data_IF_047285926553
#
_entry.id   IF_047285926553
#
_cell.length_a   1.000
_cell.length_b   1.000
_cell.length_c   1.000
_cell.angle_alpha   90.00
_cell.angle_beta   90.00
_cell.angle_gamma   90.00
#
_symmetry.space_group_name_H-M   'P 1'
#
loop_
_entity.id
_entity.type
_entity.pdbx_description
1 polymer ?
#
# COMPACT_ATOMS: atom_id res chain seq x y z
N UNK A 1 1.93 -4.92 25.93
CA UNK A 1 1.56 -3.89 25.90
C UNK A 1 0.20 -3.60 25.23
N UNK A 2 -0.31 -2.22 25.34
CA UNK A 2 -1.78 -1.80 25.02
C UNK A 2 -2.04 -2.02 23.61
N UNK A 3 -1.17 -2.11 22.83
CA UNK A 3 -1.14 -1.89 21.29
C UNK A 3 -0.53 -3.14 20.83
N UNK A 4 0.23 -3.79 21.10
CA UNK A 4 0.86 -4.42 20.42
C UNK A 4 0.27 -5.57 19.80
N UNK A 5 -1.18 -5.70 19.83
CA UNK A 5 -2.19 -6.34 18.85
C UNK A 5 -2.78 -5.86 17.66
N UNK A 6 -2.09 -4.72 17.58
CA UNK A 6 -2.12 -3.85 16.19
C UNK A 6 -0.94 -3.48 15.25
N UNK A 7 -0.19 -4.56 15.26
CA UNK A 7 0.99 -5.07 14.51
C UNK A 7 0.25 -5.45 13.19
N UNK A 8 0.90 -5.80 12.33
CA UNK A 8 0.35 -6.21 11.03
C UNK A 8 0.15 -7.56 10.93
N UNK A 9 -1.16 -7.88 10.19
CA UNK A 9 -2.04 -9.12 10.42
C UNK A 9 -1.12 -10.24 10.17
N UNK A 10 -1.55 -11.45 10.41
CA UNK A 10 -0.31 -12.98 10.81
C UNK A 10 -0.41 -13.20 9.38
N UNK A 11 1.03 -13.84 8.61
CA UNK A 11 0.39 -14.24 7.41
C UNK A 11 -0.53 -15.54 7.39
N UNK A 12 -0.62 -16.07 6.16
CA UNK A 12 -1.71 -17.42 5.85
C UNK A 12 -2.62 -17.44 6.49
N UNK A 13 -3.50 -16.52 6.76
CA UNK A 13 -4.44 -16.35 7.74
C UNK A 13 -5.54 -15.40 7.10
N UNK A 14 -7.00 -15.10 6.43
CA UNK A 14 -7.74 -14.32 6.25
C UNK A 14 -7.55 -13.03 7.00
N UNK A 15 -7.44 -11.73 6.21
CA UNK A 15 -7.42 -10.56 6.31
C UNK A 15 -8.90 -10.13 7.18
N UNK A 16 -9.79 -10.16 6.96
CA UNK A 16 -10.86 -10.74 7.64
C UNK A 16 -10.73 -10.82 9.36
N UNK A 17 -9.92 -11.91 9.68
CA UNK A 17 -10.64 -12.73 10.92
C UNK A 17 -8.64 -11.74 11.92
N UNK A 18 -8.42 -10.84 11.12
CA UNK A 18 -7.14 -10.25 11.81
C UNK A 18 -8.20 -9.66 13.00
N UNK A 19 -6.87 -9.04 14.01
CA UNK A 19 -7.54 -8.15 15.06
C UNK A 19 -9.37 -8.51 15.87
N UNK A 20 -9.11 -10.42 15.78
CA UNK A 20 -10.04 -11.03 16.69
C UNK A 20 -11.36 -10.48 15.84
N UNK A 21 -11.79 -10.10 14.25
CA UNK A 21 -12.86 -9.44 13.50
C UNK A 21 -13.40 -8.35 14.37
N UNK A 22 -12.55 -7.30 14.85
CA UNK A 22 -12.98 -6.24 15.06
C UNK A 22 -13.64 -5.19 13.90
N UNK A 23 -12.64 -5.55 13.20
CA UNK A 23 -13.34 -4.41 11.75
C UNK A 23 -14.34 -5.14 10.49
N UNK A 24 -15.15 -4.19 10.61
CA UNK A 24 -16.34 -5.22 9.65
C UNK A 24 -15.76 -5.22 7.85
N UNK A 25 -14.65 -4.42 7.89
CA UNK A 25 -14.15 -4.57 6.37
C UNK A 25 -12.23 -4.76 6.40
N UNK A 26 -12.10 -4.72 5.25
CA UNK A 26 -10.42 -4.45 4.76
C UNK A 26 -10.87 -4.23 3.68
N UNK A 27 -10.18 -2.61 3.27
CA UNK A 27 -9.79 -2.55 1.72
C UNK A 27 -7.95 -2.23 1.38
N UNK A 28 -8.09 -2.79 0.39
CA UNK A 28 -6.28 -2.96 -0.21
C UNK A 28 -6.38 -2.00 -0.62
N UNK A 29 -5.68 -1.04 -0.56
CA UNK A 29 -5.19 0.28 -1.07
C UNK A 29 -3.89 -0.36 -2.03
N UNK A 30 -3.96 -0.04 -3.11
CA UNK A 30 -2.54 0.01 -3.89
C UNK A 30 -2.25 1.25 -3.71
N UNK A 31 -0.22 1.00 -3.83
CA UNK A 31 0.39 1.33 -3.95
C UNK A 31 0.66 2.34 -5.31
N UNK A 32 0.31 3.50 -5.60
CA UNK A 32 0.31 3.88 -7.35
C UNK A 32 2.15 4.16 -7.67
N UNK A 33 2.24 3.88 -9.20
CA UNK A 33 3.65 3.79 -9.26
C UNK A 33 3.86 5.33 -8.91
N UNK A 34 5.14 5.70 -9.86
CA UNK A 34 5.17 7.73 -9.32
C UNK A 34 6.09 7.90 -10.42
N UNK A 35 5.24 8.43 -11.18
CA UNK A 35 5.34 9.49 -12.69
C UNK A 35 5.98 10.95 -11.63
N UNK A 36 6.83 11.32 -12.55
CA UNK A 36 8.14 12.45 -12.50
C UNK A 36 8.35 12.87 -14.00
N UNK A 37 8.60 14.05 -14.33
CA UNK A 37 9.05 14.68 -15.62
C UNK A 37 9.98 14.23 -15.42
N UNK A 38 10.37 14.31 -16.92
CA UNK A 38 11.54 13.78 -17.69
C UNK A 38 13.16 14.63 -17.87
N UNK A 39 12.74 16.16 -17.45
CA UNK A 39 13.68 17.07 -17.46
C UNK A 39 14.37 16.62 -16.24
N UNK A 40 14.09 16.17 -15.22
CA UNK A 40 14.90 15.98 -14.40
C UNK A 40 16.04 15.62 -14.01
N UNK A 41 17.18 16.51 -13.86
CA UNK A 41 18.51 15.47 -13.77
C UNK A 41 19.10 13.80 -13.11
N UNK A 42 17.94 14.08 -12.19
CA UNK A 42 18.29 12.39 -11.71
C UNK A 42 17.91 11.46 -11.89
N UNK A 43 17.06 11.55 -12.96
CA UNK A 43 16.65 10.11 -14.11
C UNK A 43 17.74 9.79 -14.68
N UNK A 44 19.08 10.76 -14.89
CA UNK A 44 20.02 10.00 -15.36
C UNK A 44 20.95 9.64 -14.41
N UNK A 45 20.22 9.48 -12.96
CA UNK A 45 21.20 8.45 -12.36
C UNK A 45 20.89 6.72 -12.23
N UNK A 46 19.42 6.32 -12.63
CA UNK A 46 18.65 5.25 -12.14
C UNK A 46 17.97 5.46 -11.11
N UNK A 47 18.75 5.76 -10.09
CA UNK A 47 18.20 6.39 -8.25
C UNK A 47 16.74 6.67 -8.53
N UNK A 48 16.24 5.74 -7.99
CA UNK A 48 14.73 5.93 -6.68
C UNK A 48 14.85 6.91 -6.56
N UNK A 49 13.83 7.95 -6.78
CA UNK A 49 13.58 9.30 -5.92
C UNK A 49 13.52 9.19 -4.71
N UNK A 50 13.96 9.87 -3.66
CA UNK A 50 13.79 10.18 -2.51
C UNK A 50 12.45 11.05 -2.45
N UNK A 51 11.89 10.78 -0.75
CA UNK A 51 10.24 10.92 -0.33
C UNK A 51 10.29 12.12 -0.79
N UNK A 52 11.09 13.44 -0.14
CA UNK A 52 11.05 14.69 -0.63
C UNK A 52 10.77 14.97 -2.47
N UNK A 53 11.61 14.25 -2.76
CA UNK A 53 11.33 14.28 -4.69
C UNK A 53 9.72 13.98 -5.03
N UNK A 54 9.32 12.88 -4.33
CA UNK A 54 7.89 12.24 -4.45
C UNK A 54 7.45 13.61 -4.16
N UNK A 55 7.47 13.30 -3.36
CA UNK A 55 6.16 14.64 -2.93
C UNK A 55 5.93 15.91 -3.28
N UNK A 56 6.89 16.47 -3.58
CA UNK A 56 7.30 17.94 -4.50
C UNK A 56 6.73 17.98 -6.33
N UNK A 57 7.67 16.24 -6.11
CA UNK A 57 7.36 16.66 -8.05
C UNK A 57 6.59 15.27 -8.75
N UNK A 58 6.25 14.21 -7.96
CA UNK A 58 5.75 13.07 -8.18
C UNK A 58 4.23 13.23 -8.41
N UNK A 59 3.77 12.82 -9.35
CA UNK A 59 2.31 12.28 -9.46
C UNK A 59 1.66 10.96 -9.02
N UNK A 60 0.27 10.56 -8.63
CA UNK A 60 0.44 9.12 -8.89
C UNK A 60 -0.06 8.53 -10.44
N UNK A 61 0.39 7.36 -10.30
CA UNK A 61 0.44 6.29 -12.02
C UNK A 61 -0.60 5.46 -11.58
N UNK A 62 -1.59 5.20 -11.89
CA UNK A 62 -2.52 4.17 -11.52
C UNK A 62 -2.16 2.50 -12.12
N UNK A 63 -2.46 1.73 -11.73
CA UNK A 63 -2.08 0.68 -11.69
C UNK A 63 -2.82 -0.10 -13.31
N UNK A 64 -4.31 0.30 -12.89
CA UNK A 64 -4.96 -0.07 -14.10
C UNK A 64 -4.35 0.63 -15.44
N UNK A 65 -3.25 1.88 -15.36
CA UNK A 65 -2.86 2.59 -16.43
C UNK A 65 -1.54 1.71 -17.28
N UNK A 66 -1.02 1.15 -15.91
CA UNK A 66 0.28 0.50 -16.29
C UNK A 66 0.02 -1.11 -17.10
N UNK A 67 -1.74 -1.26 -16.02
CA UNK A 67 -2.04 -3.16 -16.83
C UNK A 67 -2.40 -2.71 -18.13
N UNK A 68 -2.79 -1.64 -18.37
CA UNK A 68 -3.56 -1.41 -19.93
C UNK A 68 -1.94 -1.50 -21.17
N UNK A 69 -1.45 -0.55 -20.69
CA UNK A 69 0.01 -0.46 -21.46
C UNK A 69 1.07 -1.89 -21.55
N UNK A 70 0.83 -2.64 -20.57
CA UNK A 70 1.89 -3.55 -20.85
C UNK A 70 1.27 -5.26 -20.96
N UNK A 71 -0.19 -5.23 -21.22
CA UNK A 71 -0.87 -5.91 -21.36
C UNK A 71 -1.21 -7.04 -20.11
N UNK A 72 -0.17 -6.62 -18.89
CA UNK A 72 -0.68 -7.39 -17.65
C UNK A 72 -2.02 -7.32 -17.00
N UNK A 73 -2.95 -8.04 -17.87
CA UNK A 73 -4.25 -7.33 -17.77
C UNK A 73 -4.83 -7.51 -16.08
N UNK A 74 -4.42 -7.70 -15.10
CA UNK A 74 -4.60 -8.47 -14.04
C UNK A 74 -4.05 -7.94 -13.27
N UNK A 75 -4.32 -7.19 -11.91
CA UNK A 75 -3.47 -6.97 -10.55
C UNK A 75 -2.24 -7.81 -9.89
N UNK A 76 -3.24 -9.47 -10.12
CA UNK A 76 -2.57 -10.37 -9.40
C UNK A 76 -1.13 -10.47 -10.34
N UNK A 77 -1.49 -10.16 -12.05
CA UNK A 77 -0.23 -10.51 -13.03
C UNK A 77 0.69 -8.87 -12.92
N UNK A 78 0.32 -8.26 -12.66
CA UNK A 78 1.04 -6.82 -12.15
C UNK A 78 2.08 -6.94 -11.02
N UNK A 79 1.46 -7.22 -9.69
CA UNK A 79 1.57 -7.80 -8.61
C UNK A 79 3.47 -8.79 -8.76
N UNK A 80 2.63 -9.87 -9.58
CA UNK A 80 3.73 -10.64 -9.76
C UNK A 80 4.90 -10.58 -10.50
N UNK A 81 4.30 -9.67 -11.49
CA UNK A 81 5.19 -8.82 -12.23
C UNK A 81 6.71 -7.83 -11.62
N UNK A 82 6.25 -7.07 -10.12
CA UNK A 82 6.90 -6.39 -9.35
C UNK A 82 7.61 -6.91 -8.49
N UNK A 83 7.06 -7.87 -7.95
CA UNK A 83 7.68 -8.84 -6.79
C UNK A 83 8.94 -9.86 -7.52
N UNK A 84 8.35 -10.18 -8.76
CA UNK A 84 9.58 -10.64 -9.43
C UNK A 84 10.97 -9.67 -9.85
N UNK A 85 10.37 -8.44 -10.41
CA UNK A 85 11.33 -7.36 -10.73
C UNK A 85 12.24 -7.03 -9.11
N UNK A 86 11.92 -7.15 -8.10
CA UNK A 86 12.47 -6.71 -6.56
C UNK A 86 12.89 -8.31 -6.42
N UNK A 87 12.38 -9.12 -6.61
CA UNK A 87 12.84 -10.64 -6.26
C UNK A 87 12.45 -11.03 -4.76
N UNK A 88 11.56 -10.29 -4.72
CA UNK A 88 10.24 -10.51 -3.18
C UNK A 88 9.44 -11.66 -3.45
N UNK A 89 9.83 -12.68 -4.10
CA UNK A 89 9.12 -13.85 -5.01
C UNK A 89 9.62 -15.01 -5.07
N UNK A 90 9.07 -16.15 -4.37
CA UNK A 90 9.63 -17.34 -4.66
C UNK A 90 10.44 -17.74 -6.31
N UNK A 91 11.60 -18.35 -6.51
CA UNK A 91 11.95 -18.45 -7.99
C UNK A 91 11.09 -19.28 -8.89
N UNK A 92 10.12 -20.19 -8.41
CA UNK A 92 9.29 -20.98 -9.19
C UNK A 92 7.84 -20.26 -9.42
N UNK A 93 7.52 -19.54 -8.96
CA UNK A 93 6.64 -18.01 -9.16
C UNK A 93 7.07 -16.83 -9.87
N UNK A 94 8.36 -16.71 -10.37
CA UNK A 94 9.16 -15.92 -11.00
C UNK A 94 8.12 -15.89 -12.48
N UNK A 95 7.43 -14.47 -12.87
CA UNK A 95 7.47 -14.59 -14.27
C UNK A 95 8.53 -13.12 -14.93
N UNK A 96 9.52 -13.77 -15.14
CA UNK A 96 10.52 -12.94 -15.86
C UNK A 96 10.27 -12.46 -17.27
N UNK A 97 8.79 -12.52 -18.15
CA UNK A 97 8.23 -12.37 -19.12
C UNK A 97 7.22 -11.17 -18.95
N UNK A 98 6.64 -10.87 -17.45
CA UNK A 98 5.99 -9.84 -16.74
C UNK A 98 6.84 -8.93 -16.27
N UNK A 99 7.98 -9.31 -15.83
CA UNK A 99 8.90 -8.19 -15.14
C UNK A 99 9.56 -7.47 -16.05
N UNK A 100 9.78 -8.40 -17.59
CA UNK A 100 10.59 -7.51 -18.61
C UNK A 100 9.46 -6.64 -19.01
N UNK A 101 8.71 -7.01 -19.47
CA UNK A 101 7.54 -6.20 -20.04
C UNK A 101 6.62 -5.20 -19.17
N UNK A 102 6.92 -5.10 -17.53
CA UNK A 102 7.33 -3.86 -16.99
C UNK A 102 8.06 -3.15 -17.09
N UNK A 103 9.00 -3.86 -16.87
CA UNK A 103 10.40 -2.87 -16.78
C UNK A 103 11.01 -2.77 -18.13
N UNK A 104 10.37 -2.57 -19.30
CA UNK A 104 10.20 -1.74 -20.67
C UNK A 104 9.45 -0.81 -20.91
N UNK A 105 8.12 -1.03 -20.29
CA UNK A 105 7.31 -0.07 -20.16
C UNK A 105 7.39 1.64 -19.04
N UNK A 106 8.23 1.03 -17.72
CA UNK A 106 9.15 1.99 -16.57
C UNK A 106 9.55 2.77 -16.99
N UNK A 107 10.95 2.51 -17.94
CA UNK A 107 11.64 2.73 -18.53
C UNK A 107 11.10 3.93 -20.04
N UNK A 108 10.74 3.44 -20.59
CA UNK A 108 9.93 4.31 -21.69
C UNK A 108 9.13 5.24 -21.42
N UNK A 109 8.40 4.75 -20.32
CA UNK A 109 7.23 6.23 -19.80
C UNK A 109 7.64 6.93 -18.66
N UNK A 110 8.95 6.52 -18.62
CA UNK A 110 9.37 7.61 -17.17
C UNK A 110 8.77 7.18 -15.93
N UNK A 111 7.84 6.62 -15.49
CA UNK A 111 7.35 6.05 -14.77
C UNK A 111 8.05 4.79 -13.69
N UNK A 112 8.26 5.26 -12.24
CA UNK A 112 8.76 4.72 -11.42
C UNK A 112 8.18 3.62 -10.55
N UNK A 113 8.01 2.03 -10.07
CA UNK A 113 7.94 1.28 -9.37
C UNK A 113 7.12 1.83 -8.22
N UNK A 114 5.61 1.50 -7.21
CA UNK A 114 5.42 1.94 -6.45
C UNK A 114 6.65 1.58 -5.02
N UNK A 115 6.60 2.41 -3.84
CA UNK A 115 7.09 2.19 -2.85
C UNK A 115 6.78 0.75 -2.33
N UNK A 116 8.21 -0.17 -1.76
CA UNK A 116 7.62 -1.72 -1.50
C UNK A 116 7.95 -1.01 0.34
N UNK A 117 7.22 -1.66 0.98
CA UNK A 117 7.40 -1.75 2.17
C UNK A 117 7.32 -0.87 3.08
N UNK A 118 6.55 0.36 2.79
CA UNK A 118 6.40 1.51 3.44
C UNK A 118 4.93 1.97 2.86
N UNK A 119 4.80 3.06 4.05
CA UNK A 119 3.64 3.73 3.58
C UNK A 119 4.06 5.10 2.42
N UNK A 120 2.92 4.93 1.03
CA UNK A 120 3.57 5.30 -0.04
C UNK A 120 3.75 6.94 0.27
N UNK A 121 4.59 7.57 0.09
CA UNK A 121 4.25 9.25 -0.45
C UNK A 121 3.11 9.89 -0.82
N UNK A 122 2.80 9.54 -1.50
CA UNK A 122 1.65 10.35 -2.53
C UNK A 122 0.30 10.22 -2.03
N UNK A 123 0.08 8.77 -0.68
CA UNK A 123 -1.03 8.45 0.31
C UNK A 123 -1.26 9.20 1.41
N UNK A 124 0.14 9.55 1.64
CA UNK A 124 0.12 10.27 2.94
C UNK A 124 -0.94 11.29 3.45
N UNK A 125 -1.06 12.00 2.61
CA UNK A 125 -2.32 13.03 2.42
C UNK A 125 -3.67 12.41 2.90
N UNK A 126 -3.71 11.37 1.54
CA UNK A 126 -4.95 10.83 1.87
C UNK A 126 -5.48 10.14 2.66
N UNK A 127 -4.20 9.46 3.15
CA UNK A 127 -4.33 8.75 4.55
C UNK A 127 -4.79 9.65 5.86
N UNK A 128 -4.05 10.94 5.89
CA UNK A 128 -4.15 11.46 6.87
C UNK A 128 -5.69 12.24 7.31
N UNK A 129 -6.51 12.54 5.53
CA UNK A 129 -7.41 13.04 5.00
C UNK A 129 -8.83 11.62 6.11
N UNK A 130 -8.37 10.78 5.49
CA UNK A 130 -9.57 9.78 6.46
C UNK A 130 -9.45 9.82 8.07
N UNK A 131 -7.84 10.03 8.83
CA UNK A 131 -8.28 10.69 9.83
C UNK A 131 -8.99 11.97 10.18
N UNK A 132 -8.73 12.74 9.77
CA UNK A 132 -9.42 13.86 9.49
C UNK A 132 -11.07 13.64 9.11
N UNK A 133 -11.62 13.43 8.22
CA UNK A 133 -12.69 12.94 8.05
C UNK A 133 -13.64 11.76 9.18
N UNK A 134 -12.85 11.11 10.07
CA UNK A 134 -13.63 10.69 11.20
C UNK A 134 -13.41 11.57 12.22
N UNK A 135 -12.95 13.02 12.09
CA UNK A 135 -12.66 13.94 13.55
C UNK A 135 -11.29 13.69 14.42
N UNK A 136 -10.65 13.09 14.03
CA UNK A 136 -9.71 12.72 14.84
C UNK A 136 -8.56 13.79 14.92
N UNK A 137 -8.11 14.21 15.31
CA UNK A 137 -7.63 14.96 16.30
C UNK A 137 -5.70 14.56 16.04
N UNK A 138 -5.37 13.23 16.50
CA UNK A 138 -4.47 12.39 16.93
C UNK A 138 -5.02 11.22 16.46
N UNK A 139 -3.60 10.23 15.92
CA UNK A 139 -3.79 9.15 15.17
C UNK A 139 -2.72 8.34 16.82
N UNK A 140 -2.58 6.97 16.72
CA UNK A 140 -1.97 6.40 17.21
C UNK A 140 -0.81 5.81 16.10
N UNK A 141 0.43 5.82 16.89
CA UNK A 141 1.52 4.76 15.85
C UNK A 141 1.85 3.74 16.00
N UNK A 142 1.42 2.50 16.01
CA UNK A 142 2.22 1.10 16.08
C UNK A 142 3.31 0.90 15.55
N UNK A 143 4.21 0.66 15.80
CA UNK A 143 5.77 0.47 15.22
C UNK A 143 5.59 -1.16 14.75
N UNK A 144 6.53 -1.23 13.30
CA UNK A 144 6.54 -2.66 13.52
C UNK A 144 7.30 -3.59 14.45
N UNK A 145 8.08 -2.98 15.11
CA UNK A 145 8.67 -3.68 16.23
C UNK A 145 8.40 -3.18 17.72
N UNK A 146 6.93 -3.33 17.83
CA UNK A 146 6.59 -2.67 19.49
C UNK A 146 7.39 -2.50 20.82
N UNK A 147 8.22 -3.81 20.69
CA UNK A 147 8.76 -4.19 21.87
C UNK A 147 10.51 -3.42 22.00
N UNK A 148 11.09 -2.80 20.56
CA UNK A 148 11.64 -2.22 20.72
C UNK A 148 11.62 -0.86 19.97
N UNK A 149 10.91 0.00 19.66
CA UNK A 149 10.08 1.08 18.87
C UNK A 149 9.16 1.06 19.81
N UNK A 150 8.88 2.72 20.75
CA UNK A 150 7.86 2.73 21.44
C UNK A 150 6.62 3.00 20.55
N UNK A 151 5.12 2.87 21.19
CA UNK A 151 4.01 3.30 20.61
C UNK A 151 4.14 4.92 20.73
N UNK A 152 3.63 5.66 19.42
CA UNK A 152 3.46 7.47 19.46
C UNK A 152 2.18 7.56 19.43
N UNK A 153 1.61 8.90 19.97
CA UNK A 153 0.20 9.31 19.93
C UNK A 153 0.96 10.69 19.23
N UNK A 154 0.31 10.72 17.90
CA UNK A 154 0.71 11.55 17.07
C UNK A 154 0.22 12.48 16.41
N UNK A 155 0.19 14.08 16.36
CA UNK A 155 -1.34 14.51 15.81
C UNK A 155 -0.92 15.10 14.85
N UNK A 156 -2.92 15.23 13.71
CA UNK A 156 -2.84 14.60 12.44
C UNK A 156 -2.46 16.15 11.67
N UNK A 157 -2.72 17.21 12.60
CA UNK A 157 -2.51 18.91 12.00
C UNK A 157 -0.71 18.84 11.69
N UNK A 158 -0.05 18.46 12.46
CA UNK A 158 1.33 18.62 12.50
C UNK A 158 1.99 17.51 11.26
N UNK A 159 1.35 16.08 11.48
CA UNK A 159 1.74 15.38 9.53
C UNK A 159 1.15 16.19 8.58
N UNK A 160 0.52 16.76 8.57
CA UNK A 160 -0.40 17.43 7.67
C UNK A 160 0.55 18.45 6.72
N UNK A 161 0.49 19.01 8.04
CA UNK A 161 1.60 20.56 7.64
C UNK A 161 3.30 20.36 7.82
N UNK A 162 3.54 19.14 7.83
CA UNK A 162 5.00 18.30 7.48
C UNK A 162 5.46 19.28 9.15
N UNK A 163 5.39 19.53 9.84
CA UNK A 163 5.94 19.88 11.16
C UNK A 163 6.39 18.73 11.96
N UNK A 164 5.91 17.58 11.91
CA UNK A 164 6.35 16.07 12.03
C UNK A 164 6.18 15.23 11.49
N UNK A 165 7.05 14.09 11.34
CA UNK A 165 7.97 13.57 10.05
C UNK A 165 7.05 12.15 9.85
N UNK A 166 6.34 12.10 9.04
CA UNK A 166 5.13 10.71 8.70
C UNK A 166 5.92 9.65 8.84
N UNK A 167 5.20 8.90 9.73
CA UNK A 167 5.94 7.13 9.73
C UNK A 167 6.10 6.65 8.36
N UNK A 168 6.97 5.72 8.41
CA UNK A 168 7.87 4.93 7.30
C UNK A 168 6.80 3.76 6.81
N UNK A 169 6.53 2.60 8.71
CA UNK A 169 6.14 1.42 8.16
C UNK A 169 5.47 1.47 9.94
N UNK A 170 4.46 0.83 9.98
CA UNK A 170 3.85 -0.40 11.06
C UNK A 170 1.97 0.45 10.71
N UNK A 171 1.36 0.45 12.25
CA UNK A 171 0.24 0.48 11.73
C UNK A 171 -0.16 1.93 12.34
N UNK A 172 -1.10 2.63 11.74
CA UNK A 172 -1.94 4.01 12.24
C UNK A 172 -3.23 3.73 12.41
N UNK A 173 -3.82 4.03 13.52
CA UNK A 173 -4.97 3.49 14.77
C UNK A 173 -5.69 5.04 14.91
N UNK A 174 -6.68 4.80 14.58
CA UNK A 174 -7.88 5.78 14.67
C UNK A 174 -7.65 5.62 16.61
N UNK A 175 -7.90 6.93 17.09
CA UNK A 175 -7.36 7.27 18.67
C UNK A 175 -8.70 6.46 19.23
N UNK A 176 -9.86 6.45 18.43
CA UNK A 176 -10.94 5.43 19.29
C UNK A 176 -11.18 3.84 18.90
N UNK A 177 -9.90 3.81 17.87
CA UNK A 177 -10.02 1.93 17.65
C UNK A 177 -10.61 1.96 16.43
N UNK A 178 -11.63 3.11 16.15
CA UNK A 178 -12.81 2.66 14.72
C UNK A 178 -11.81 2.17 13.69
N UNK A 179 -10.78 2.59 13.02
CA UNK A 179 -10.53 1.98 11.66
C UNK A 179 -8.83 2.12 11.94
N UNK A 180 -7.97 1.49 11.48
CA UNK A 180 -6.72 1.59 11.37
C UNK A 180 -5.91 0.92 9.80
N UNK A 181 -4.99 1.36 9.77
CA UNK A 181 -4.01 1.71 8.44
C UNK A 181 -3.29 0.95 8.77
N UNK A 182 -2.16 0.08 7.79
CA UNK A 182 -1.08 -0.66 8.12
C UNK A 182 -0.29 -0.89 7.18
N UNK A 183 1.05 -0.98 6.91
CA UNK A 183 1.83 -1.71 6.14
C UNK A 183 2.93 -2.46 6.35
N UNK A 184 3.05 -3.39 5.20
CA UNK A 184 3.91 -4.81 5.47
C UNK A 184 4.98 -4.60 4.68
N UNK A 185 6.17 -4.77 5.14
CA UNK A 185 7.87 -4.46 4.56
C UNK A 185 7.88 -4.99 2.99
N UNK A 186 7.05 -6.12 2.90
CA UNK A 186 7.43 -6.77 1.24
C UNK A 186 6.46 -6.49 0.30
N UNK A 187 5.13 -5.10 0.92
CA UNK A 187 4.11 -5.31 -0.20
C UNK A 187 3.96 -4.09 -0.63
N UNK A 188 3.50 -3.90 -1.91
CA UNK A 188 3.07 -2.55 -2.79
C UNK A 188 1.21 -1.99 -2.65
N UNK A 189 0.90 -2.47 -1.44
CA UNK A 189 -0.30 -2.02 -0.61
C UNK A 189 -0.50 -1.58 0.88
N UNK A 190 -0.96 -1.18 1.41
CA UNK A 190 -1.78 -0.61 2.55
C UNK A 190 -3.05 -1.30 2.65
N UNK A 191 -3.09 -2.11 4.13
CA UNK A 191 -4.44 -2.50 4.08
C UNK A 191 -5.08 -1.51 5.09
N UNK A 192 -6.61 -1.13 4.66
CA UNK A 192 -7.25 -0.22 5.24
C UNK A 192 -8.37 -1.10 6.13
N UNK A 193 -8.12 -1.79 7.60
CA UNK A 193 -9.69 -1.59 8.27
C UNK A 193 -10.57 -0.56 8.57
N UNK A 194 -11.88 -1.28 8.74
CA UNK A 194 -12.73 -0.47 9.13
C UNK A 194 -14.44 -0.48 9.00
N UNK A 195 -15.14 0.42 9.83
CA UNK A 195 -16.77 0.09 8.86
C UNK A 195 -16.68 0.48 7.50
N UNK A 196 -17.52 -0.54 7.08
CA UNK A 196 -17.51 -0.76 5.55
C UNK A 196 -17.86 0.40 4.81
N UNK A 197 -19.18 1.55 5.07
CA UNK A 197 -19.49 2.41 4.71
C UNK A 197 -18.25 3.85 4.51
N UNK A 198 -17.60 4.08 5.47
CA UNK A 198 -16.38 4.83 5.75
C UNK A 198 -15.36 4.90 4.97
N UNK A 199 -14.87 2.93 5.09
CA UNK A 199 -13.78 2.96 4.37
C UNK A 199 -14.12 3.27 2.65
N UNK A 200 -15.29 2.51 2.48
CA UNK A 200 -15.78 2.89 0.87
C UNK A 200 -15.99 5.05 0.30
N UNK A 201 -16.10 5.79 1.63
CA UNK A 201 -16.61 7.15 1.26
C UNK A 201 -15.24 7.53 1.39
N UNK A 202 -14.08 7.27 1.83
CA UNK A 202 -12.45 7.67 2.19
C UNK A 202 -11.82 7.21 0.82
N UNK A 203 -11.94 5.85 0.70
CA UNK A 203 -11.70 5.38 -0.86
C UNK A 203 -12.13 6.15 -2.52
N UNK A 204 -13.37 6.47 -2.61
CA UNK A 204 -14.02 7.59 -3.35
C UNK A 204 -13.70 9.06 -3.80
N UNK A 205 -13.87 9.69 -1.77
CA UNK A 205 -13.13 11.19 -2.04
C UNK A 205 -11.54 11.43 -2.32
N UNK A 206 -10.73 9.99 -1.92
CA UNK A 206 -9.43 10.58 -2.44
C UNK A 206 -9.35 9.63 -3.63
N UNK A 207 -9.67 9.09 -4.25
CA UNK A 207 -9.80 8.49 -5.16
C UNK A 207 -8.82 7.47 -5.16
N UNK A 208 -8.52 6.56 -4.18
CA UNK A 208 -7.97 5.74 -3.97
C UNK A 208 -8.00 4.26 -4.93
N UNK A 209 -6.69 3.73 -5.35
CA UNK A 209 -6.75 2.46 -6.14
C UNK A 209 -6.88 1.14 -5.44
N UNK A 210 -7.61 0.43 -5.47
CA UNK A 210 -7.74 -0.46 -4.94
C UNK A 210 -9.13 -1.59 -5.06
N UNK A 211 -9.35 -2.43 -3.70
CA UNK A 211 -10.61 -3.16 -3.82
C UNK A 211 -10.45 -3.93 -2.07
N UNK A 212 -11.66 -4.45 -1.88
CA UNK A 212 -11.84 -5.04 -0.97
C UNK A 212 -12.02 -6.22 -1.02
N UNK A 213 -11.26 -6.79 0.60
CA UNK A 213 -10.59 -7.95 0.70
C UNK A 213 -12.67 -9.34 0.77
N UNK A 214 -12.13 -10.15 0.23
CA UNK A 214 -12.80 -11.72 0.60
C UNK A 214 -12.83 -11.74 1.97
N UNK A 215 -13.93 -12.81 2.47
CA UNK A 215 -13.64 -13.82 3.30
C UNK A 215 -12.42 -14.62 3.40
N UNK A 216 -12.15 -15.04 2.30
CA UNK A 216 -11.00 -16.12 1.93
C UNK A 216 -9.72 -14.58 1.30
N UNK A 217 -9.78 -13.70 1.61
CA UNK A 217 -8.51 -13.58 0.89
C UNK A 217 -7.58 -13.51 2.33
N UNK A 218 -6.31 -13.70 1.84
CA UNK A 218 -5.34 -13.49 2.43
C UNK A 218 -3.52 -13.38 2.05
N UNK A 219 -2.53 -12.93 2.75
CA UNK A 219 -1.44 -12.77 2.50
C UNK A 219 -0.78 -13.63 3.08
N UNK A 220 0.02 -14.52 1.69
CA UNK A 220 0.48 -15.55 1.84
C UNK A 220 2.07 -15.39 1.99
N UNK A 221 2.96 -15.38 2.82
CA UNK A 221 4.26 -15.66 2.78
C UNK A 221 4.78 -17.13 2.06
N UNK A 222 4.38 -17.41 2.25
CA UNK A 222 5.34 -19.33 2.54
C UNK A 222 4.20 -20.44 1.60
N UNK A 223 3.29 -19.59 0.98
CA UNK A 223 2.27 -20.77 0.36
C UNK A 223 2.42 -20.84 -0.82
N UNK A 224 3.66 -22.20 -0.84
CA UNK A 224 4.21 -22.84 -2.20
C UNK A 224 3.28 -22.93 -3.70
N UNK A 225 1.78 -23.19 -3.16
CA UNK A 225 0.87 -23.92 -3.85
C UNK A 225 -0.02 -22.48 -4.33
N UNK A 226 -0.33 -21.21 -3.73
CA UNK A 226 -0.92 -20.16 -4.24
C UNK A 226 0.16 -19.39 -4.71
N UNK A 227 1.21 -19.21 -4.31
CA UNK A 227 2.21 -17.79 -4.94
C UNK A 227 2.27 -16.89 -3.66
N UNK A 228 3.43 -16.87 -3.29
CA UNK A 228 3.80 -15.94 -2.31
C UNK A 228 3.24 -14.57 -2.74
N UNK A 229 2.63 -13.74 -1.50
CA UNK A 229 2.28 -12.32 -1.70
C UNK A 229 1.10 -11.99 -2.58
N UNK A 230 1.08 -12.52 -3.45
CA UNK A 230 -0.46 -12.59 -3.79
C UNK A 230 -1.47 -12.56 -3.17
N UNK A 231 -1.95 -11.02 -2.86
CA UNK A 231 -3.42 -11.01 -2.25
C UNK A 231 -4.52 -11.94 -3.24
N UNK A 232 -4.77 -12.84 -2.74
CA UNK A 232 -5.35 -14.44 -3.95
C UNK A 232 -6.72 -13.06 -4.23
N UNK A 233 -6.37 -12.50 -5.61
CA UNK A 233 -7.83 -11.74 -5.96
C UNK A 233 -8.61 -12.70 -6.49
N UNK A 234 -10.30 -12.12 -5.71
CA UNK A 234 -10.80 -13.03 -7.18
C UNK A 234 -11.03 -12.20 -8.16
N UNK A 235 -10.88 -13.05 -9.65
CA UNK A 235 -10.67 -12.08 -10.86
C UNK A 235 -11.45 -11.36 -11.38
N UNK A 236 -11.87 -10.34 -10.32
CA UNK A 236 -12.98 -8.90 -10.50
C UNK A 236 -12.22 -8.35 -10.23
N UNK A 237 -12.32 -7.59 -11.76
CA UNK A 237 -12.75 -6.26 -12.61
C UNK A 237 -11.71 -5.15 -11.64
N UNK A 238 -11.25 -4.93 -12.30
CA UNK A 238 -10.61 -2.83 -12.52
C UNK A 238 -11.76 -2.18 -12.49
N UNK A 239 -11.82 -1.11 -11.27
CA UNK A 239 -13.26 -0.53 -11.03
C UNK A 239 -13.54 0.14 -12.57
N UNK A 240 -14.61 0.45 -13.17
CA UNK A 240 -14.93 0.79 -14.66
C UNK A 240 -14.19 2.26 -14.27
N UNK A 241 -13.45 2.75 -15.42
CA UNK A 241 -13.04 4.34 -15.48
C UNK A 241 -14.39 4.98 -15.48
#
# INVERSE_FOLDING_TARGET
MEYDHYTYPPYDAPLADAYGGLFESVFIILHPFVSIPDNLAWKATKKYPGDEQILSLGAKFPWARVAAQTGLTTCAKLNQALLTSTGSIAPELRDLSAAAALQSFLQSASVWMPVEGRFEPLLQMDFLAAFAAAGQQELIFVPEFPHTDPVQLLNVSRLRNRTEAFPSRGTLLAADESFLLTVDWDSFFTLFYGPRAFVTEVARQQNLEGFFATPTTEHSWFNYTLGCCMVTLAPEVWPAA
#
